data_IF_555565611283
#
_entry.id   IF_555565611283
#
_cell.length_a   1.000
_cell.length_b   1.000
_cell.length_c   1.000
_cell.angle_alpha   90.00
_cell.angle_beta   90.00
_cell.angle_gamma   90.00
#
_symmetry.space_group_name_H-M   'P 1'
#
loop_
_entity.id
_entity.type
_entity.pdbx_description
1 polymer ?
#
# COMPACT_ATOMS: atom_id res chain seq x y z
N UNK A 1 24.94 16.18 -1.73
CA UNK A 1 25.22 17.54 -1.74
C UNK A 1 25.28 18.20 -3.70
N UNK A 2 24.55 18.79 -4.09
CA UNK A 2 24.50 18.96 -5.53
C UNK A 2 24.79 21.16 -5.42
N UNK A 3 25.26 21.23 -6.45
CA UNK A 3 25.51 22.78 -6.64
C UNK A 3 24.43 23.41 -7.05
N UNK A 4 23.77 24.38 -6.97
CA UNK A 4 22.58 25.23 -7.27
C UNK A 4 22.57 25.02 -8.72
N UNK A 5 21.86 24.16 -9.44
CA UNK A 5 21.65 24.44 -10.70
C UNK A 5 20.12 24.34 -11.02
N UNK A 6 19.47 25.26 -11.97
CA UNK A 6 18.06 25.56 -12.58
C UNK A 6 17.03 23.78 -12.47
N UNK A 7 18.44 22.86 -12.94
CA UNK A 7 17.83 21.65 -12.68
C UNK A 7 18.19 20.40 -12.18
N UNK A 8 17.95 20.27 -11.11
CA UNK A 8 18.48 18.83 -10.15
C UNK A 8 17.95 17.31 -11.05
N UNK A 9 18.50 16.76 -11.27
CA UNK A 9 17.94 15.43 -11.59
C UNK A 9 18.22 13.94 -11.60
N UNK A 10 17.65 13.48 -10.48
CA UNK A 10 18.06 12.26 -9.96
C UNK A 10 17.74 11.31 -9.88
N UNK A 11 18.17 10.05 -10.03
CA UNK A 11 17.77 8.68 -10.78
C UNK A 11 18.44 7.77 -9.67
N UNK A 12 16.87 7.24 -8.92
CA UNK A 12 17.24 6.10 -7.47
C UNK A 12 16.39 4.71 -8.27
N UNK A 13 17.30 3.99 -8.10
CA UNK A 13 17.09 2.27 -8.78
C UNK A 13 16.20 1.61 -8.34
N UNK A 14 15.27 1.22 -8.71
CA UNK A 14 14.23 0.55 -7.47
C UNK A 14 14.31 -0.29 -6.65
N UNK A 15 15.85 -1.32 -6.76
CA UNK A 15 16.45 -1.97 -5.89
C UNK A 15 16.54 -0.76 -4.64
N UNK A 16 16.75 -0.04 -4.76
CA UNK A 16 16.84 0.82 -3.05
C UNK A 16 15.07 0.80 -2.17
N UNK A 17 14.46 0.36 -2.86
CA UNK A 17 13.33 0.15 -2.38
C UNK A 17 12.87 -1.58 -2.10
N UNK A 18 12.89 -1.72 -0.77
CA UNK A 18 12.60 -3.47 -0.55
C UNK A 18 11.48 -3.99 -0.52
N UNK A 19 10.70 -3.20 -0.14
CA UNK A 19 9.05 -3.54 -0.23
C UNK A 19 7.97 -2.70 -0.75
N UNK A 20 7.13 -2.99 -1.93
CA UNK A 20 6.04 -2.73 -2.16
C UNK A 20 5.31 -1.65 -1.35
N UNK A 21 4.91 -0.35 -2.03
CA UNK A 21 4.11 0.75 -1.00
C UNK A 21 4.42 2.05 -1.40
N UNK A 22 4.25 3.54 -0.64
CA UNK A 22 4.37 4.47 -1.16
C UNK A 22 6.25 4.96 -0.93
N UNK A 23 6.68 5.35 -1.45
CA UNK A 23 8.43 6.16 -1.28
C UNK A 23 7.70 7.61 -0.98
N UNK A 24 8.29 8.07 -0.13
CA UNK A 24 8.55 9.87 -0.04
C UNK A 24 9.39 9.97 -0.63
N UNK A 25 9.87 11.46 -0.87
CA UNK A 25 10.83 12.16 -1.42
C UNK A 25 10.50 13.39 -0.86
N UNK A 26 11.38 14.27 0.19
CA UNK A 26 11.31 15.22 0.53
C UNK A 26 12.89 16.21 0.23
N UNK A 27 12.01 17.46 0.07
CA UNK A 27 13.58 18.17 -0.66
C UNK A 27 13.80 19.23 0.90
N UNK A 28 14.76 19.27 1.09
CA UNK A 28 14.96 19.98 2.64
C UNK A 28 16.03 21.66 1.88
N UNK A 29 15.65 22.26 2.72
CA UNK A 29 16.53 23.37 2.19
C UNK A 29 17.47 23.06 3.21
N UNK A 30 19.02 24.32 3.28
CA UNK A 30 20.23 24.24 3.68
C UNK A 30 19.99 24.11 5.35
N UNK A 31 18.76 24.75 5.90
CA UNK A 31 18.38 24.30 7.35
C UNK A 31 17.78 23.35 7.86
N UNK A 32 17.88 22.32 6.99
CA UNK A 32 17.37 20.82 7.12
C UNK A 32 15.40 21.31 7.08
N UNK A 33 15.02 22.33 6.76
CA UNK A 33 13.34 22.43 6.78
C UNK A 33 12.87 21.87 5.35
N UNK A 34 11.63 20.84 5.68
CA UNK A 34 10.98 20.39 4.18
C UNK A 34 10.24 21.72 3.46
N UNK A 35 10.84 21.51 2.48
CA UNK A 35 10.50 22.72 1.27
C UNK A 35 9.44 22.00 0.10
N UNK A 36 9.71 20.59 -0.29
CA UNK A 36 8.79 19.95 -1.22
C UNK A 36 8.46 18.39 -0.83
N UNK A 37 7.21 17.83 -0.61
CA UNK A 37 7.06 16.55 -0.71
C UNK A 37 6.79 15.79 -2.29
N UNK A 38 6.92 14.32 -2.19
CA UNK A 38 6.52 14.12 -3.64
C UNK A 38 6.69 12.59 -3.08
N UNK A 39 5.48 11.68 -3.34
CA UNK A 39 4.94 10.68 -3.03
C UNK A 39 4.68 9.60 -4.11
N UNK A 40 5.79 8.71 -4.68
CA UNK A 40 5.31 7.46 -5.46
C UNK A 40 5.28 6.16 -4.83
N UNK A 41 4.72 5.70 -5.82
CA UNK A 41 3.83 4.01 -5.36
C UNK A 41 4.97 3.33 -6.48
N UNK A 42 5.86 2.07 -5.32
CA UNK A 42 7.12 1.31 -6.10
C UNK A 42 6.55 0.21 -6.38
N UNK A 43 6.76 -0.82 -6.86
CA UNK A 43 7.00 -2.41 -6.91
C UNK A 43 5.08 -2.55 -7.00
N UNK A 44 4.82 -1.96 -7.95
CA UNK A 44 3.29 -1.93 -8.09
C UNK A 44 3.16 -3.56 -8.74
N UNK A 45 3.70 -4.58 -8.87
CA UNK A 45 3.99 -5.87 -9.52
C UNK A 45 4.05 -6.95 -8.44
N UNK A 46 4.21 -6.44 -7.41
CA UNK A 46 4.66 -7.65 -6.03
C UNK A 46 3.28 -7.32 -5.41
N UNK A 47 2.60 -8.59 -5.55
CA UNK A 47 1.50 -8.50 -5.21
C UNK A 47 0.73 -10.03 -5.16
N UNK A 48 1.02 -10.83 -3.96
CA UNK A 48 0.24 -12.28 -4.40
C UNK A 48 -1.00 -12.27 -4.76
N UNK A 49 -1.29 -13.47 -5.67
CA UNK A 49 -2.38 -14.02 -6.79
C UNK A 49 -2.90 -14.89 -5.82
N UNK A 50 -4.49 -14.60 -5.36
CA UNK A 50 -4.98 -15.20 -4.66
C UNK A 50 -6.41 -16.04 -5.10
N UNK A 51 -6.16 -17.45 -5.51
CA UNK A 51 -7.52 -18.12 -6.94
C UNK A 51 -8.45 -18.76 -5.88
N UNK A 52 -9.81 -18.64 -5.82
CA UNK A 52 -10.76 -19.23 -4.95
C UNK A 52 -11.14 -20.33 -5.58
N UNK A 53 -11.13 -21.49 -5.46
CA UNK A 53 -12.04 -22.40 -6.07
C UNK A 53 -13.03 -23.21 -5.21
N UNK A 54 -14.36 -23.24 -5.28
CA UNK A 54 -15.04 -23.97 -4.46
C UNK A 54 -15.70 -25.54 -4.93
N UNK A 55 -15.86 -26.09 -4.76
CA UNK A 55 -15.83 -27.86 -4.82
C UNK A 55 -17.44 -27.85 -5.89
N UNK A 56 -18.23 -26.84 -5.23
CA UNK A 56 -19.64 -26.54 -6.41
C UNK A 56 -20.15 -25.48 -6.53
N UNK A 57 -20.55 -25.12 -7.56
CA UNK A 57 -21.32 -23.64 -7.84
C UNK A 57 -22.44 -23.32 -7.16
N UNK A 58 -23.13 -24.69 -6.09
CA UNK A 58 -24.91 -24.75 -6.04
C UNK A 58 -24.63 -25.42 -4.51
N UNK A 59 -24.73 -24.60 -3.14
CA UNK A 59 -25.12 -25.66 -2.12
C UNK A 59 -26.71 -25.55 -1.24
N UNK A 60 -26.79 -26.96 -0.72
CA UNK A 60 -27.96 -26.46 -0.15
C UNK A 60 -27.76 -25.69 1.37
N UNK A 61 -29.29 -25.83 1.81
CA UNK A 61 -29.00 -25.43 3.43
C UNK A 61 -28.77 -26.29 4.46
N UNK A 62 -27.34 -25.90 4.74
CA UNK A 62 -27.25 -26.72 5.95
C UNK A 62 -25.66 -27.91 5.24
N UNK A 63 -25.50 -27.18 3.65
CA UNK A 63 -24.79 -28.28 3.00
C UNK A 63 -23.04 -28.03 3.57
N UNK A 64 -21.94 -29.28 3.19
CA UNK A 64 -20.92 -28.56 3.59
C UNK A 64 -20.62 -28.12 2.09
N UNK A 65 -19.49 -27.17 2.23
CA UNK A 65 -18.97 -27.11 1.32
C UNK A 65 -17.38 -27.08 1.46
N UNK A 66 -16.60 -27.40 0.11
CA UNK A 66 -15.17 -27.07 0.22
C UNK A 66 -14.65 -26.04 -0.60
N UNK A 67 -13.29 -24.87 -0.03
CA UNK A 67 -12.62 -24.38 -0.41
C UNK A 67 -11.31 -23.90 -0.79
N UNK A 68 -11.21 -24.31 -1.62
CA UNK A 68 -9.72 -24.63 -2.04
C UNK A 68 -8.73 -23.37 -2.67
N UNK A 69 -7.97 -22.74 -1.82
CA UNK A 69 -7.65 -21.59 -1.64
C UNK A 69 -5.60 -21.41 -2.25
N UNK A 70 -5.46 -21.30 -3.49
CA UNK A 70 -4.13 -21.07 -3.99
C UNK A 70 -3.47 -19.18 -3.78
N UNK A 71 -2.19 -19.51 -3.38
CA UNK A 71 -1.77 -18.50 -3.61
C UNK A 71 -0.35 -18.18 -3.85
N UNK A 72 0.13 -17.43 -4.82
CA UNK A 72 0.94 -17.58 -5.61
C UNK A 72 1.64 -15.92 -5.85
N UNK A 73 2.88 -16.04 -5.52
CA UNK A 73 3.82 -15.11 -6.24
C UNK A 73 3.15 -14.07 -7.73
N UNK A 74 4.13 -12.87 -7.97
CA UNK A 74 3.97 -12.34 -8.83
C UNK A 74 4.82 -13.24 -10.10
N UNK A 75 5.21 -14.19 -10.20
CA UNK A 75 5.73 -15.01 -10.85
C UNK A 75 5.19 -16.09 -11.28
N UNK A 76 3.96 -16.61 -10.51
CA UNK A 76 3.04 -17.56 -10.24
C UNK A 76 3.63 -18.87 -9.01
N UNK A 77 4.74 -18.97 -8.72
CA UNK A 77 5.26 -19.52 -7.79
C UNK A 77 4.12 -20.07 -6.57
N UNK A 78 4.10 -20.90 -6.21
CA UNK A 78 3.21 -20.82 -4.66
C UNK A 78 3.77 -20.59 -3.77
N UNK A 79 3.48 -20.17 -2.57
CA UNK A 79 4.25 -19.19 -1.43
C UNK A 79 2.95 -19.39 -0.33
N UNK A 80 4.18 -19.42 0.91
CA UNK A 80 3.41 -19.54 2.23
C UNK A 80 3.24 -18.42 2.42
N UNK A 81 1.76 -18.10 2.93
CA UNK A 81 0.90 -16.81 2.92
C UNK A 81 -0.02 -16.92 4.85
N UNK A 82 0.05 -16.18 5.22
CA UNK A 82 -1.12 -15.91 6.29
C UNK A 82 -1.87 -15.28 5.90
N UNK A 83 -3.30 -15.83 5.79
CA UNK A 83 -4.37 -15.57 5.14
C UNK A 83 -5.80 -15.02 5.97
N UNK A 84 -6.59 -13.97 6.30
CA UNK A 84 -7.80 -14.16 6.58
C UNK A 84 -8.69 -14.34 5.94
N UNK A 85 -10.16 -14.96 6.22
CA UNK A 85 -10.87 -15.37 5.56
C UNK A 85 -12.21 -14.84 5.95
N UNK A 86 -13.08 -14.21 5.10
CA UNK A 86 -14.72 -13.68 6.00
C UNK A 86 -15.24 -14.42 4.83
N UNK A 87 -16.54 -14.78 5.27
CA UNK A 87 -17.82 -15.28 4.69
C UNK A 87 -18.91 -14.34 5.00
N UNK A 88 -19.85 -13.94 4.20
CA UNK A 88 -21.10 -13.30 4.41
C UNK A 88 -21.31 -13.32 3.30
N UNK A 89 -22.90 -13.23 3.75
CA UNK A 89 -24.42 -12.93 2.36
C UNK A 89 -23.62 -11.44 1.41
N UNK A 90 -24.07 -12.26 0.39
CA UNK A 90 -24.11 -10.65 -0.30
C UNK A 90 -25.18 -9.72 -0.72
N UNK A 91 -25.89 -9.93 0.18
CA UNK A 91 -26.73 -8.93 0.78
C UNK A 91 -26.24 -7.53 1.58
N UNK A 92 -24.84 -7.71 2.01
CA UNK A 92 -24.29 -7.30 2.92
C UNK A 92 -22.91 -6.25 2.48
N UNK A 93 -22.69 -6.93 0.95
CA UNK A 93 -22.25 -6.09 0.34
C UNK A 93 -22.07 -4.82 -0.06
N UNK A 94 -21.09 -3.44 0.54
CA UNK A 94 -21.37 -2.23 0.55
C UNK A 94 -21.05 -1.78 -1.21
N UNK A 95 -21.71 -1.66 -2.11
CA UNK A 95 -20.95 -1.66 -3.29
C UNK A 95 -20.66 0.01 -3.80
N UNK A 96 -21.40 0.56 -2.93
CA UNK A 96 -21.18 2.37 -3.07
C UNK A 96 -19.68 2.46 -2.58
N UNK A 97 -18.62 1.66 -1.89
CA UNK A 97 -17.44 2.54 -1.71
C UNK A 97 -16.57 1.03 -1.30
N UNK A 98 -16.41 0.47 -2.78
CA UNK A 98 -15.44 -0.66 -2.36
C UNK A 98 -14.52 -0.52 -1.96
N UNK A 99 -13.38 -0.93 -1.32
CA UNK A 99 -12.80 -0.92 -0.55
C UNK A 99 -11.81 -2.59 -0.48
N UNK A 100 -10.72 -2.36 -0.66
CA UNK A 100 -9.94 -3.81 -0.85
C UNK A 100 -8.89 -4.18 0.20
N UNK A 101 -8.20 -4.68 0.33
CA UNK A 101 -6.87 -5.00 1.51
C UNK A 101 -5.34 -3.99 1.02
N UNK A 102 -5.29 -4.16 -0.53
CA UNK A 102 -4.00 -3.10 -1.11
C UNK A 102 -4.79 -1.68 -0.91
N UNK A 103 -6.24 -1.10 -1.58
CA UNK A 103 -6.31 -0.06 -1.05
C UNK A 103 -6.42 0.59 0.41
N UNK A 104 -6.86 -0.53 1.12
CA UNK A 104 -6.66 0.06 2.88
C UNK A 104 -5.35 0.34 3.00
N UNK A 105 -4.61 -0.58 2.94
CA UNK A 105 -3.43 -0.66 4.26
C UNK A 105 -2.31 0.94 2.66
N UNK A 106 -2.61 0.70 1.17
CA UNK A 106 -1.56 1.31 0.78
C UNK A 106 -1.92 2.82 0.31
N UNK A 107 -3.85 3.30 0.53
CA UNK A 107 -3.80 4.21 0.47
C UNK A 107 -4.80 4.86 2.03
N UNK A 108 -5.87 4.67 2.26
CA UNK A 108 -6.43 4.60 3.53
C UNK A 108 -6.14 4.88 4.57
N UNK A 109 -4.99 4.27 4.59
CA UNK A 109 -4.14 4.45 6.83
C UNK A 109 -3.15 5.36 5.99
N UNK A 110 -2.29 5.64 4.89
CA UNK A 110 -1.34 6.47 4.18
C UNK A 110 -1.42 7.84 4.27
N UNK A 111 -2.74 7.97 3.46
CA UNK A 111 -3.27 9.29 2.63
C UNK A 111 -4.17 10.01 3.78
N UNK A 112 -3.99 11.50 4.18
CA UNK A 112 -4.91 12.03 4.82
C UNK A 112 -6.23 12.34 3.81
N UNK A 113 -6.83 12.31 4.13
CA UNK A 113 -8.38 12.76 3.46
C UNK A 113 -9.13 11.75 3.06
N UNK A 114 -10.18 11.83 2.73
CA UNK A 114 -10.87 10.96 1.54
C UNK A 114 -10.89 10.77 0.50
N UNK A 115 -10.19 9.51 0.08
CA UNK A 115 -10.31 8.89 -1.53
C UNK A 115 -11.76 8.38 -2.12
N UNK A 116 -11.94 8.76 -3.01
CA UNK A 116 -13.23 7.90 -3.74
C UNK A 116 -12.89 6.94 -4.57
N UNK A 117 -13.63 6.18 -3.95
CA UNK A 117 -13.31 4.76 -4.93
C UNK A 117 -12.12 4.04 -4.88
N UNK A 118 -11.29 3.75 -4.00
CA UNK A 118 -9.83 3.62 -3.55
C UNK A 118 -9.30 2.37 -4.13
N UNK A 119 -10.35 1.41 -4.14
CA UNK A 119 -10.43 0.25 -5.21
C UNK A 119 -9.88 0.30 -6.82
N UNK A 120 -10.47 1.41 -7.54
CA UNK A 120 -10.42 1.91 -8.64
C UNK A 120 -8.90 1.83 -9.43
N UNK A 121 -7.53 2.66 -7.82
CA UNK A 121 -6.44 2.20 -8.27
C UNK A 121 -5.62 0.78 -8.19
N UNK A 122 -6.19 0.16 -7.75
CA UNK A 122 -5.69 -1.14 -7.82
C UNK A 122 -6.33 -2.16 -8.84
N UNK A 123 -7.42 -2.07 -9.42
CA UNK A 123 -7.71 -2.87 -9.93
C UNK A 123 -7.25 -3.14 -11.45
N UNK A 124 -6.88 -4.52 -11.37
CA UNK A 124 -6.08 -5.44 -12.68
C UNK A 124 -6.48 -4.75 -13.99
N UNK A 125 -8.28 -4.59 -14.11
CA UNK A 125 -8.48 -4.45 -15.21
C UNK A 125 -8.68 -2.66 -15.52
N UNK A 126 -8.29 -2.57 -14.84
CA UNK A 126 -8.18 -0.61 -15.05
C UNK A 126 -6.82 -0.29 -15.89
N UNK A 127 -6.98 -0.23 -16.92
CA UNK A 127 -5.33 -0.11 -17.77
C UNK A 127 -4.88 1.61 -17.38
N UNK A 128 -5.63 2.47 -16.91
CA UNK A 128 -5.29 3.90 -16.14
C UNK A 128 -4.64 3.75 -14.75
N UNK A 129 -4.55 2.82 -14.27
CA UNK A 129 -4.79 2.59 -12.26
C UNK A 129 -3.57 2.84 -12.26
N UNK A 130 -2.23 3.08 -12.55
CA UNK A 130 -0.95 3.82 -12.37
C UNK A 130 -1.10 5.00 -12.40
N UNK A 131 -1.25 5.64 -13.80
CA UNK A 131 -0.93 7.17 -13.91
C UNK A 131 -2.64 7.30 -12.96
N UNK A 132 -3.76 7.07 -12.75
CA UNK A 132 -4.55 7.89 -11.70
C UNK A 132 -4.12 7.61 -10.22
N UNK A 133 -3.17 6.82 -10.01
CA UNK A 133 -2.91 6.38 -9.13
C UNK A 133 -1.55 7.56 -8.78
N UNK A 134 -0.79 8.04 -9.37
CA UNK A 134 0.39 8.59 -9.54
C UNK A 134 -0.02 10.02 -9.46
N UNK A 135 -1.41 10.56 -10.11
CA UNK A 135 -1.90 11.41 -10.55
C UNK A 135 -2.66 11.69 -8.42
N UNK A 136 -2.87 10.95 -7.79
CA UNK A 136 -4.14 11.07 -7.03
C UNK A 136 -2.25 11.29 -5.78
N UNK A 137 -1.57 10.69 -6.18
CA UNK A 137 -0.12 10.81 -5.23
C UNK A 137 0.30 12.12 -4.97
N UNK A 138 0.06 12.93 -6.30
CA UNK A 138 0.41 14.36 -7.15
C UNK A 138 -0.50 15.42 -6.37
N UNK A 139 -1.75 15.22 -6.20
CA UNK A 139 -3.06 16.35 -6.00
C UNK A 139 -3.28 16.07 -4.34
N UNK A 140 -3.41 14.90 -3.89
CA UNK A 140 -3.83 14.53 -2.40
C UNK A 140 -2.54 13.79 -1.92
N UNK A 141 -1.30 14.49 -2.17
CA UNK A 141 0.09 13.55 -1.45
C UNK A 141 0.36 13.95 -0.05
N UNK A 142 -0.53 14.39 0.80
CA UNK A 142 -0.61 14.72 1.82
C UNK A 142 -0.85 13.53 2.83
N UNK A 143 0.50 13.23 3.51
CA UNK A 143 0.29 12.10 4.79
C UNK A 143 -0.50 12.63 5.72
N UNK A 144 -0.72 11.18 6.14
CA UNK A 144 -1.44 11.34 7.64
C UNK A 144 -0.79 11.53 8.84
N UNK A 145 0.42 10.71 8.58
CA UNK A 145 1.46 11.33 9.59
C UNK A 145 2.26 12.79 9.25
N UNK A 146 2.33 13.75 10.31
CA UNK A 146 3.59 14.66 10.52
C UNK A 146 4.60 13.54 11.19
N UNK A 147 6.24 14.06 11.07
CA UNK A 147 7.27 13.26 11.01
C UNK A 147 7.73 14.70 12.05
N UNK A 148 7.25 14.76 13.18
CA UNK A 148 7.84 15.56 14.49
C UNK A 148 9.72 14.97 14.56
N UNK A 149 10.64 15.54 14.29
CA UNK A 149 11.83 15.50 15.14
C UNK A 149 12.01 14.45 15.95
N UNK A 150 11.73 13.08 15.93
CA UNK A 150 11.56 12.43 16.77
C UNK A 150 13.42 12.08 17.42
N UNK A 151 12.95 12.55 18.47
CA UNK A 151 14.15 12.20 19.59
C UNK A 151 14.97 10.87 19.39
N UNK A 152 16.51 11.19 18.89
CA UNK A 152 16.88 9.58 18.32
C UNK A 152 16.94 8.66 19.04
N UNK A 153 16.96 9.16 20.89
CA UNK A 153 16.96 7.77 21.87
C UNK A 153 15.48 7.54 21.64
N UNK A 154 14.20 7.70 21.37
CA UNK A 154 12.78 7.49 21.24
C UNK A 154 12.89 5.96 20.03
N UNK A 155 13.82 6.24 19.32
CA UNK A 155 13.13 5.41 18.15
C UNK A 155 14.10 3.90 18.52
N UNK A 156 15.48 4.42 19.17
CA UNK A 156 15.82 2.85 19.25
C UNK A 156 15.50 2.13 20.17
N UNK A 157 14.62 2.18 21.29
CA UNK A 157 13.52 1.21 21.61
C UNK A 157 12.46 0.88 21.02
N UNK A 158 12.08 1.25 20.14
CA UNK A 158 10.70 0.98 19.28
C UNK A 158 10.81 -0.18 18.07
N UNK A 159 12.33 -0.66 17.94
CA UNK A 159 12.50 -1.05 16.79
C UNK A 159 13.37 -2.32 16.74
N UNK A 160 12.23 -3.73 17.48
CA UNK A 160 12.78 -4.85 17.42
C UNK A 160 12.86 -5.65 16.50
N UNK A 161 12.15 -5.51 15.47
CA UNK A 161 12.08 -6.06 14.12
C UNK A 161 11.95 -5.31 12.84
N UNK A 162 12.37 -5.33 11.23
CA UNK A 162 12.15 -4.83 10.32
C UNK A 162 10.45 -4.20 10.16
N UNK A 163 9.91 -5.57 10.59
CA UNK A 163 8.24 -5.36 10.53
C UNK A 163 7.59 -4.91 11.20
N UNK A 164 8.26 -4.68 12.87
CA UNK A 164 7.72 -3.75 13.69
C UNK A 164 8.56 -2.16 13.23
N UNK A 165 9.72 -1.93 12.97
CA UNK A 165 10.13 -0.33 12.42
C UNK A 165 8.91 0.13 11.33
N UNK A 166 8.05 -0.63 10.29
CA UNK A 166 7.10 -0.06 9.15
C UNK A 166 6.16 0.29 9.91
N UNK A 167 5.66 -0.99 11.11
CA UNK A 167 4.05 -0.92 11.91
C UNK A 167 4.28 0.24 12.39
N UNK A 168 5.24 0.72 13.36
CA UNK A 168 5.61 1.65 14.25
C UNK A 168 5.65 2.93 13.68
N UNK A 169 6.43 3.01 12.77
CA UNK A 169 6.40 4.07 11.62
C UNK A 169 4.69 4.88 11.08
N UNK A 170 3.58 3.71 11.07
CA UNK A 170 2.55 4.15 10.51
C UNK A 170 1.66 3.62 12.34
N UNK A 171 2.03 3.22 13.35
CA UNK A 171 1.40 3.16 14.28
C UNK A 171 1.59 3.98 15.61
N UNK A 172 2.45 4.94 15.47
CA UNK A 172 2.78 6.14 16.28
C UNK A 172 2.15 7.17 15.13
N UNK A 173 0.92 7.45 16.07
CA UNK A 173 -0.05 8.67 15.39
C UNK A 173 -0.01 9.68 16.26
#
# INVERSE_FOLDING_TARGET
TGTLSERLKIRIPLKEFPMQGIAEFTLYNADGQPMAERLVYVHPERKLHIELNTDSARYFTRGKGKLNVKVTDEKGNPVQAHLGLSIFDRAYQNELNPENMLSYCYLSTEIKGNIHNPAYYFDSNNKDRQAALDLLLLTQGWRRYVWEKADTAMLADCFLSDEIRGRQIIGKK
#
